data_IF_495793927097
#
_entry.id   IF_495793927097
#
_cell.length_a   1.000
_cell.length_b   1.000
_cell.length_c   1.000
_cell.angle_alpha   90.00
_cell.angle_beta   90.00
_cell.angle_gamma   90.00
#
_symmetry.space_group_name_H-M   'P 1'
#
loop_
_entity.id
_entity.type
_entity.pdbx_description
1 polymer ?
#
# COMPACT_ATOMS: atom_id res chain seq x y z
N UNK A 1 -8.16 23.76 31.94
CA UNK A 1 -9.12 22.94 30.88
C UNK A 1 -9.57 23.59 29.75
N UNK A 2 -9.71 23.31 28.75
CA UNK A 2 -9.79 23.83 27.07
C UNK A 2 -8.91 24.38 26.78
N UNK A 3 -8.23 23.32 25.16
CA UNK A 3 -9.26 22.96 24.28
C UNK A 3 -8.03 22.25 23.35
N UNK A 4 -9.10 21.27 23.09
CA UNK A 4 -8.86 20.24 22.01
C UNK A 4 -8.36 21.06 20.29
N UNK A 5 -7.57 20.22 19.41
CA UNK A 5 -7.36 21.14 18.46
C UNK A 5 -8.78 20.41 17.53
N UNK A 6 -9.16 21.23 16.44
CA UNK A 6 -10.20 20.83 15.92
C UNK A 6 -10.51 19.54 15.05
N UNK A 7 -11.85 18.99 15.55
CA UNK A 7 -12.07 17.94 14.74
C UNK A 7 -12.55 18.08 13.81
N UNK A 8 -11.86 18.01 12.95
CA UNK A 8 -12.51 17.33 10.67
C UNK A 8 -13.29 16.32 11.32
N UNK A 9 -14.36 17.04 10.16
CA UNK A 9 -15.66 15.75 10.18
C UNK A 9 -15.28 14.43 10.49
N UNK A 10 -15.52 13.95 11.59
CA UNK A 10 -15.03 12.56 11.43
C UNK A 10 -16.60 11.69 10.85
N UNK A 11 -16.31 10.77 9.62
CA UNK A 11 -17.15 10.08 9.34
C UNK A 11 -18.06 9.37 10.79
N UNK A 12 -19.21 9.12 10.78
CA UNK A 12 -19.83 8.57 12.24
C UNK A 12 -19.55 7.42 12.37
N UNK A 13 -18.53 6.58 13.39
CA UNK A 13 -18.90 5.11 13.50
C UNK A 13 -19.89 4.66 13.10
N UNK A 14 -19.90 3.56 12.58
CA UNK A 14 -21.01 2.62 12.81
C UNK A 14 -21.11 1.46 13.70
N UNK A 15 -22.90 1.60 14.15
CA UNK A 15 -23.14 1.10 15.32
C UNK A 15 -22.96 -0.53 14.78
N UNK A 16 -22.43 -1.59 15.57
CA UNK A 16 -22.51 -2.94 15.52
C UNK A 16 -23.09 -3.62 14.97
N UNK A 17 -24.48 -3.51 14.88
CA UNK A 17 -25.59 -3.95 14.15
C UNK A 17 -25.41 -3.42 12.46
N UNK A 18 -24.97 -2.39 12.22
CA UNK A 18 -24.77 -2.02 11.30
C UNK A 18 -23.27 -3.06 10.56
N UNK A 19 -22.48 -3.63 10.96
CA UNK A 19 -21.55 -4.23 10.52
C UNK A 19 -21.74 -5.22 10.39
N UNK A 20 -23.03 -5.92 11.02
CA UNK A 20 -23.76 -6.99 10.56
C UNK A 20 -23.24 -8.52 11.52
N UNK A 21 -23.70 -9.67 11.50
CA UNK A 21 -23.85 -10.53 12.72
C UNK A 21 -22.53 -11.67 12.85
N UNK A 22 -22.01 -11.77 11.78
CA UNK A 22 -20.42 -12.53 11.77
C UNK A 22 -19.76 -11.29 12.11
N UNK A 23 -19.68 -9.81 12.37
CA UNK A 23 -18.72 -9.13 13.26
C UNK A 23 -18.87 -8.85 14.00
N UNK A 24 -20.24 -9.11 14.50
CA UNK A 24 -20.45 -9.54 16.23
C UNK A 24 -19.98 -10.59 17.11
N UNK A 25 -20.06 -11.55 16.57
CA UNK A 25 -19.61 -12.83 16.68
C UNK A 25 -18.22 -12.92 16.75
N UNK A 26 -17.69 -12.30 16.09
CA UNK A 26 -16.39 -12.32 15.90
C UNK A 26 -15.68 -11.35 17.09
N UNK A 27 -16.27 -10.44 17.19
CA UNK A 27 -16.20 -9.26 18.31
C UNK A 27 -16.18 -9.62 19.53
N UNK A 28 -17.58 -10.74 19.89
CA UNK A 28 -18.18 -11.50 20.95
C UNK A 28 -16.95 -12.29 21.46
N UNK A 29 -16.41 -12.80 20.44
CA UNK A 29 -15.21 -13.79 20.65
C UNK A 29 -13.81 -13.21 21.42
N UNK A 30 -13.82 -12.14 20.99
CA UNK A 30 -11.87 -11.57 21.22
C UNK A 30 -11.94 -11.49 22.88
N UNK A 31 -10.40 -12.13 22.82
CA UNK A 31 -9.73 -12.13 24.48
C UNK A 31 -8.63 -10.87 24.38
N UNK A 32 -8.63 -10.44 23.76
CA UNK A 32 -7.80 -8.85 23.58
C UNK A 32 -8.50 -7.91 22.42
N UNK A 33 -8.88 -6.63 22.92
CA UNK A 33 -8.90 -5.63 22.19
C UNK A 33 -8.90 -5.75 20.88
N UNK A 34 -9.64 -5.17 20.32
CA UNK A 34 -8.90 -4.79 18.68
C UNK A 34 -8.54 -3.78 18.23
N UNK A 35 -7.12 -3.45 17.67
CA UNK A 35 -7.31 -1.59 17.70
C UNK A 35 -7.00 -1.50 16.23
N UNK A 36 -7.97 -1.15 15.46
CA UNK A 36 -7.60 -0.71 14.03
C UNK A 36 -6.93 0.65 14.25
N UNK A 37 -5.67 0.07 13.26
CA UNK A 37 -4.81 1.71 13.09
C UNK A 37 -4.65 2.34 11.66
N UNK A 38 -4.24 3.04 11.57
CA UNK A 38 -4.02 3.82 9.78
C UNK A 38 -3.10 4.95 10.58
N UNK A 39 -2.29 5.21 9.58
CA UNK A 39 -0.64 6.00 9.75
C UNK A 39 -0.36 6.62 8.68
N UNK A 40 -0.41 8.42 8.63
CA UNK A 40 0.12 8.85 7.39
C UNK A 40 1.36 9.33 8.04
N UNK A 41 2.67 9.19 6.97
CA UNK A 41 3.93 9.41 6.62
C UNK A 41 4.75 10.06 5.93
N UNK A 42 5.65 10.64 6.21
CA UNK A 42 6.78 11.79 5.29
C UNK A 42 6.96 10.92 3.73
N UNK A 43 6.87 9.19 3.86
CA UNK A 43 7.27 8.50 2.79
C UNK A 43 6.95 6.63 3.61
N UNK A 44 7.45 5.80 2.94
CA UNK A 44 7.90 4.69 3.02
C UNK A 44 8.59 3.97 3.60
N UNK A 45 9.76 4.61 3.42
CA UNK A 45 10.78 4.18 4.37
C UNK A 45 10.72 4.21 5.79
N UNK A 46 10.38 3.21 7.02
CA UNK A 46 10.52 3.35 7.74
C UNK A 46 11.43 3.22 9.05
N UNK A 47 12.79 3.33 8.57
CA UNK A 47 14.10 4.24 8.81
C UNK A 47 14.28 5.92 8.83
N UNK A 48 13.57 6.25 7.93
CA UNK A 48 14.29 7.77 7.59
C UNK A 48 12.77 8.43 7.95
N UNK A 49 11.21 8.22 7.21
CA UNK A 49 10.55 8.41 7.57
C UNK A 49 10.00 8.41 8.70
N UNK A 50 9.09 9.52 8.75
CA UNK A 50 8.18 10.10 10.23
C UNK A 50 6.68 9.84 9.75
N UNK A 51 5.85 9.52 11.35
CA UNK A 51 4.68 9.60 11.28
C UNK A 51 4.17 10.96 11.38
N UNK A 52 3.31 11.35 10.30
CA UNK A 52 2.41 12.64 10.57
C UNK A 52 0.90 12.56 11.04
N UNK A 53 0.19 11.88 11.00
CA UNK A 53 -0.96 10.82 11.76
C UNK A 53 -1.17 9.88 11.92
N UNK A 54 -1.66 9.75 13.06
CA UNK A 54 -1.69 8.55 13.78
C UNK A 54 -3.29 8.20 14.09
N UNK A 55 -3.92 7.18 13.74
CA UNK A 55 -5.62 6.69 13.94
C UNK A 55 -6.04 5.47 14.38
N UNK A 56 -6.07 5.50 15.61
CA UNK A 56 -6.62 4.25 16.76
C UNK A 56 -8.10 4.69 16.58
N UNK A 57 -8.45 3.00 16.51
CA UNK A 57 -10.38 2.65 16.46
C UNK A 57 -9.94 1.39 17.40
N UNK A 58 -10.62 1.57 18.70
CA UNK A 58 -10.27 -0.07 19.46
C UNK A 58 -11.46 -0.17 19.31
N UNK A 59 -12.01 -1.62 19.49
CA UNK A 59 -13.22 -2.39 19.44
C UNK A 59 -12.32 -3.65 20.15
N UNK A 60 -13.99 -3.98 21.32
CA UNK A 60 -13.59 -4.86 22.69
C UNK A 60 -14.66 -5.85 22.78
N UNK A 61 -14.28 -6.69 23.56
CA UNK A 61 -15.24 -7.55 23.71
C UNK A 61 -15.89 -7.10 25.44
N UNK A 62 -17.43 -7.76 25.97
CA UNK A 62 -18.16 -7.17 27.28
C UNK A 62 -17.69 -6.12 28.17
N UNK A 63 -18.28 -4.88 27.46
CA UNK A 63 -19.73 -5.04 26.63
C UNK A 63 -18.53 -4.72 25.24
N UNK A 64 -19.83 -5.82 23.83
CA UNK A 64 -19.52 -4.96 22.44
C UNK A 64 -19.27 -3.93 21.99
N UNK A 65 -18.04 -3.01 22.02
CA UNK A 65 -18.05 -1.93 21.59
C UNK A 65 -17.32 -1.37 20.46
N UNK A 66 -17.54 -0.55 19.71
CA UNK A 66 -16.55 0.32 18.89
C UNK A 66 -16.29 1.48 19.37
N UNK A 67 -15.40 2.00 19.90
CA UNK A 67 -14.61 3.45 20.58
C UNK A 67 -15.05 4.08 19.45
N UNK A 68 -14.93 5.93 19.76
CA UNK A 68 -14.77 6.60 18.43
C UNK A 68 -13.64 6.99 18.61
N UNK A 69 -12.84 6.78 17.49
CA UNK A 69 -11.53 6.90 17.09
C UNK A 69 -10.61 8.16 17.86
N UNK A 70 -9.81 8.07 17.67
CA UNK A 70 -8.60 8.79 18.38
C UNK A 70 -7.57 9.02 17.11
N UNK A 71 -7.63 10.54 17.12
CA UNK A 71 -6.71 10.64 15.31
C UNK A 71 -5.44 11.79 16.23
N UNK A 72 -4.39 11.82 15.93
CA UNK A 72 -3.35 12.75 16.69
C UNK A 72 -2.62 12.90 15.02
N UNK A 73 -2.36 14.76 14.85
CA UNK A 73 -1.39 14.95 14.29
C UNK A 73 -0.25 14.97 15.12
N UNK A 74 0.92 14.40 14.37
CA UNK A 74 2.17 14.19 14.77
C UNK A 74 3.54 15.49 13.99
N UNK A 75 4.01 16.47 14.93
CA UNK A 75 4.85 17.12 14.26
C UNK A 75 6.57 16.17 13.62
N UNK A 76 6.68 16.15 12.63
CA UNK A 76 7.85 14.82 12.37
C UNK A 76 9.06 15.58 12.46
N UNK A 77 9.57 16.32 12.90
CA UNK A 77 10.30 17.61 13.24
C UNK A 77 11.61 17.02 11.85
N UNK A 78 10.64 17.09 10.48
CA UNK A 78 10.85 17.51 9.40
C UNK A 78 9.93 17.78 8.43
N UNK A 79 11.04 18.11 7.02
CA UNK A 79 9.84 18.68 5.78
C UNK A 79 9.19 17.25 5.67
N UNK A 80 8.10 17.51 5.19
CA UNK A 80 7.26 16.25 4.44
C UNK A 80 7.51 16.69 2.50
N UNK A 81 7.81 15.63 2.22
CA UNK A 81 7.83 15.72 0.33
C UNK A 81 6.70 16.07 -0.17
N UNK A 82 6.97 17.14 -1.37
CA UNK A 82 5.85 17.03 -1.92
C UNK A 82 5.26 16.25 -2.27
N UNK A 83 5.10 15.35 -2.78
CA UNK A 83 4.40 14.00 -3.12
C UNK A 83 4.02 13.35 -2.51
N UNK A 84 4.32 13.35 -1.18
CA UNK A 84 3.65 12.78 0.30
C UNK A 84 2.25 13.92 0.49
N UNK A 85 2.54 15.41 0.87
CA UNK A 85 1.63 16.01 0.59
C UNK A 85 0.67 16.02 -0.27
N UNK A 86 0.60 15.81 -1.52
CA UNK A 86 -0.03 15.45 -2.70
C UNK A 86 -0.99 14.04 -2.69
N UNK A 87 -1.07 12.88 -1.58
CA UNK A 87 -1.42 11.79 -1.45
C UNK A 87 -2.31 12.24 0.05
N UNK A 88 -1.74 12.99 0.66
CA UNK A 88 -2.72 12.59 2.32
C UNK A 88 -3.03 14.09 2.60
N UNK A 89 -2.94 15.28 1.93
CA UNK A 89 -2.91 16.80 2.07
C UNK A 89 -2.55 17.14 3.11
N UNK A 90 -1.90 16.93 4.00
CA UNK A 90 -1.58 17.13 5.31
C UNK A 90 0.09 18.12 5.05
N UNK A 91 -0.44 19.36 5.09
CA UNK A 91 0.78 20.46 5.11
C UNK A 91 1.51 20.36 6.12
N UNK A 92 2.94 20.90 6.05
CA UNK A 92 4.26 21.27 6.70
C UNK A 92 3.55 22.57 8.27
N UNK A 93 3.19 23.61 7.33
CA UNK A 93 2.42 24.45 8.46
C UNK A 93 1.51 24.17 9.60
N UNK A 94 -0.01 23.53 8.93
CA UNK A 94 -0.49 22.41 10.01
C UNK A 94 0.23 21.69 11.07
N UNK A 95 1.18 21.35 11.19
CA UNK A 95 1.93 19.99 12.12
C UNK A 95 2.90 20.78 12.98
N UNK A 96 3.06 22.27 12.63
CA UNK A 96 4.20 22.94 13.70
C UNK A 96 4.12 22.90 14.91
N UNK A 97 2.99 23.31 15.22
CA UNK A 97 2.45 23.11 16.56
C UNK A 97 1.44 22.08 17.30
N UNK A 98 2.17 21.10 16.41
CA UNK A 98 1.35 19.96 16.82
C UNK A 98 2.37 18.95 17.63
N UNK A 99 2.22 18.00 18.13
CA UNK A 99 2.61 17.26 19.50
C UNK A 99 3.57 16.35 18.69
N UNK A 100 4.92 15.56 18.89
CA UNK A 100 6.06 15.23 18.26
C UNK A 100 5.33 13.83 18.78
N UNK A 101 6.00 12.76 18.05
CA UNK A 101 5.94 11.41 18.14
C UNK A 101 5.96 10.93 19.97
N UNK A 102 8.09 11.57 20.66
CA UNK A 102 8.16 11.38 21.52
C UNK A 102 6.91 11.37 22.93
N UNK A 103 6.42 12.92 22.98
CA UNK A 103 5.29 13.48 23.54
C UNK A 103 4.25 12.42 23.78
N UNK A 104 3.56 11.81 22.79
CA UNK A 104 2.74 10.84 22.59
C UNK A 104 2.83 9.25 22.79
N UNK A 105 4.15 8.79 22.59
CA UNK A 105 4.68 7.70 22.94
C UNK A 105 4.17 7.49 23.91
N UNK A 106 4.08 7.55 25.49
CA UNK A 106 3.77 7.39 26.02
C UNK A 106 1.98 6.65 26.42
N UNK A 107 1.61 7.75 25.85
CA UNK A 107 -0.09 7.86 25.18
C UNK A 107 -0.70 6.27 23.91
N UNK A 108 0.38 6.67 23.55
CA UNK A 108 0.65 5.11 22.15
C UNK A 108 -0.07 3.65 23.17
N UNK A 109 1.17 3.67 23.64
CA UNK A 109 1.79 2.51 24.30
C UNK A 109 0.54 2.15 25.15
N UNK A 110 0.13 3.12 25.96
CA UNK A 110 -1.05 2.42 26.86
C UNK A 110 -2.50 2.29 25.82
N UNK A 111 -2.90 2.59 25.23
CA UNK A 111 -3.53 2.29 24.62
C UNK A 111 -3.38 0.86 23.13
N UNK A 112 -2.34 0.85 23.22
CA UNK A 112 -2.15 -0.30 22.14
C UNK A 112 -1.88 -1.53 23.70
N UNK A 113 -1.99 -1.10 24.86
CA UNK A 113 -1.54 -1.94 25.77
C UNK A 113 -1.94 -2.99 25.37
N UNK A 114 -1.79 -4.68 25.69
CA UNK A 114 -2.71 -5.81 26.30
C UNK A 114 -3.15 -5.95 24.64
N UNK A 115 -4.12 -5.29 23.72
CA UNK A 115 -4.34 -5.52 22.44
C UNK A 115 -3.90 -6.54 21.10
N UNK A 116 -4.74 -6.70 20.66
CA UNK A 116 -4.32 -7.01 18.78
C UNK A 116 -4.61 -5.84 17.87
N UNK A 117 -3.80 -5.87 16.88
CA UNK A 117 -3.62 -4.69 16.03
C UNK A 117 -4.51 -5.57 14.69
N UNK A 118 -5.16 -4.34 14.28
CA UNK A 118 -5.81 -4.44 13.07
C UNK A 118 -5.45 -3.26 11.68
N UNK A 119 -6.02 -3.24 10.32
CA UNK A 119 -6.00 -2.62 9.65
C UNK A 119 -6.01 -2.71 7.96
N UNK A 120 -6.07 -2.14 7.15
CA UNK A 120 -5.78 -2.24 5.81
C UNK A 120 -4.40 -2.02 5.49
N UNK A 121 -3.33 -3.38 5.29
CA UNK A 121 -2.24 -3.00 4.69
C UNK A 121 -1.41 -3.19 5.83
N UNK A 122 -1.80 -2.62 6.94
CA UNK A 122 -1.10 -2.71 8.64
C UNK A 122 0.42 -3.43 8.59
N UNK A 123 0.67 -4.52 7.92
CA UNK A 123 1.44 -6.12 7.90
C UNK A 123 2.80 -4.60 6.99
N UNK A 124 2.50 -4.41 6.01
CA UNK A 124 3.62 -3.73 5.50
C UNK A 124 4.15 -2.59 5.31
N UNK A 125 3.47 -1.43 6.16
CA UNK A 125 4.37 -0.28 6.81
C UNK A 125 3.97 0.22 8.07
N UNK A 126 2.72 0.32 8.57
CA UNK A 126 2.27 1.14 9.84
C UNK A 126 3.00 0.57 10.52
N UNK A 127 2.97 -1.20 10.58
CA UNK A 127 3.84 -1.64 12.00
C UNK A 127 5.27 -1.50 11.87
N UNK A 128 5.89 -1.10 10.60
CA UNK A 128 7.37 -0.74 10.81
C UNK A 128 7.57 0.67 11.05
N UNK A 129 6.87 1.66 10.89
CA UNK A 129 6.94 3.09 10.89
C UNK A 129 6.98 3.17 12.66
N UNK A 130 5.23 2.61 12.80
CA UNK A 130 5.10 2.71 14.45
C UNK A 130 6.45 2.15 15.22
N UNK A 131 7.14 0.84 15.14
CA UNK A 131 7.99 0.13 15.57
C UNK A 131 9.05 1.24 15.66
N UNK A 132 9.28 1.56 14.86
CA UNK A 132 10.71 2.84 14.30
C UNK A 132 10.30 3.79 15.19
N UNK A 133 9.37 4.61 15.18
CA UNK A 133 9.12 5.91 16.25
C UNK A 133 8.95 5.39 17.36
N UNK A 134 8.59 4.33 18.00
CA UNK A 134 8.72 4.08 19.22
C UNK A 134 10.04 3.54 20.03
N UNK A 135 10.94 2.85 18.69
CA UNK A 135 12.70 2.98 19.24
C UNK A 135 13.14 4.55 19.17
N UNK A 136 13.11 5.06 18.14
CA UNK A 136 13.01 6.74 18.24
C UNK A 136 13.10 7.40 19.63
N UNK A 137 11.58 7.27 19.97
CA UNK A 137 11.04 7.94 21.27
C UNK A 137 11.88 7.03 22.55
N UNK A 138 12.42 5.98 22.38
CA UNK A 138 12.90 5.40 23.75
C UNK A 138 11.65 4.98 24.77
N UNK A 139 10.48 4.73 24.19
CA UNK A 139 9.69 3.76 24.64
C UNK A 139 9.34 2.34 24.15
N UNK A 140 9.08 1.77 25.26
CA UNK A 140 9.00 0.10 25.21
C UNK A 140 7.72 -0.20 24.68
N UNK A 141 7.56 -0.30 23.27
CA UNK A 141 6.27 -0.61 22.61
C UNK A 141 5.72 -2.09 23.28
N UNK A 142 4.84 -2.63 23.77
CA UNK A 142 4.68 -4.38 24.28
C UNK A 142 3.64 -4.32 23.09
N UNK A 143 4.10 -5.30 22.52
CA UNK A 143 3.08 -6.00 21.20
C UNK A 143 3.39 -7.81 21.76
N UNK A 144 4.15 -8.10 22.68
CA UNK A 144 4.46 -9.58 23.00
C UNK A 144 2.74 -10.25 23.01
N UNK A 145 2.70 -11.47 22.01
CA UNK A 145 1.67 -11.94 22.02
C UNK A 145 0.28 -11.58 21.41
N UNK A 146 0.35 -9.99 20.95
CA UNK A 146 -0.05 -9.74 19.99
C UNK A 146 -0.49 -10.06 18.20
N UNK A 147 -1.56 -10.38 18.29
CA UNK A 147 -2.11 -11.03 16.46
C UNK A 147 -2.70 -9.92 15.85
N UNK A 148 -2.17 -10.12 14.09
CA UNK A 148 -2.39 -8.94 13.19
C UNK A 148 -3.52 -9.51 12.44
N UNK A 149 -4.41 -8.41 12.46
CA UNK A 149 -5.70 -8.36 11.34
C UNK A 149 -5.58 -7.94 10.41
N UNK A 150 -4.99 -8.68 9.26
CA UNK A 150 -4.80 -7.26 7.82
C UNK A 150 -6.06 -7.61 6.92
N UNK A 151 -6.80 -6.89 6.59
CA UNK A 151 -7.60 -6.80 5.64
C UNK A 151 -7.44 -6.98 4.14
N UNK A 152 -6.29 -6.29 3.73
CA UNK A 152 -5.35 -6.49 2.50
C UNK A 152 -5.27 -7.91 2.12
N UNK A 153 -4.88 -8.52 3.71
CA UNK A 153 -4.10 -10.05 3.16
C UNK A 153 -5.51 -10.89 2.51
N UNK A 154 -6.73 -10.79 3.30
CA UNK A 154 -8.22 -11.27 3.21
C UNK A 154 -8.71 -10.63 1.73
N UNK A 155 -8.45 -9.66 1.60
CA UNK A 155 -9.15 -9.00 0.23
C UNK A 155 -7.95 -9.44 -1.27
N UNK A 156 -6.46 -9.39 -0.90
CA UNK A 156 -5.83 -10.23 -2.14
C UNK A 156 -6.08 -11.74 -2.01
N UNK A 157 -5.96 -12.50 -0.88
CA UNK A 157 -6.56 -13.75 -0.88
C UNK A 157 -8.25 -14.46 -1.60
N UNK A 158 -9.03 -13.80 -1.22
CA UNK A 158 -10.11 -14.30 -2.11
C UNK A 158 -10.66 -13.33 -3.55
N UNK A 159 -9.93 -12.28 -3.69
CA UNK A 159 -10.29 -11.49 -4.92
C UNK A 159 -8.96 -11.40 -5.83
N UNK A 160 -8.96 -12.60 -6.46
CA UNK A 160 -7.42 -12.62 -7.32
C UNK A 160 -7.76 -11.72 -8.76
N UNK A 161 -6.31 -11.46 -9.27
CA UNK A 161 -6.68 -10.36 -10.48
C UNK A 161 -6.45 -11.70 -11.58
N UNK A 162 -7.30 -12.44 -12.03
CA UNK A 162 -7.36 -13.35 -13.28
C UNK A 162 -8.56 -13.19 -13.70
N UNK A 163 -8.88 -14.32 -14.89
CA UNK A 163 -9.84 -13.85 -15.66
C UNK A 163 -11.38 -14.75 -14.89
N UNK A 164 -10.99 -15.51 -14.39
CA UNK A 164 -12.29 -16.34 -13.08
C UNK A 164 -12.82 -14.99 -12.29
N UNK A 165 -12.22 -14.33 -11.69
CA UNK A 165 -12.40 -13.08 -10.93
C UNK A 165 -13.10 -12.16 -11.49
N UNK A 166 -12.49 -12.02 -12.90
CA UNK A 166 -13.02 -10.88 -13.81
C UNK A 166 -14.80 -11.43 -13.99
N UNK A 167 -15.06 -12.41 -14.68
CA UNK A 167 -15.86 -13.44 -15.06
C UNK A 167 -16.96 -13.27 -13.84
N UNK A 168 -16.56 -13.55 -12.70
CA UNK A 168 -17.47 -13.44 -11.41
C UNK A 168 -17.75 -11.79 -11.21
N UNK A 169 -17.06 -10.91 -10.82
CA UNK A 169 -17.21 -9.64 -10.63
C UNK A 169 -17.59 -9.13 -12.27
N UNK A 170 -17.65 -9.27 -13.07
CA UNK A 170 -18.96 -8.34 -14.32
C UNK A 170 -19.91 -8.96 -14.74
N UNK A 171 -19.69 -10.52 -15.11
CA UNK A 171 -20.52 -11.36 -15.33
C UNK A 171 -21.34 -12.26 -13.97
N UNK A 172 -21.22 -12.17 -12.94
CA UNK A 172 -21.94 -12.67 -11.85
C UNK A 172 -22.31 -13.97 -12.13
N UNK A 173 -21.38 -14.88 -12.75
CA UNK A 173 -21.26 -16.12 -12.81
C UNK A 173 -19.68 -16.89 -12.37
N UNK A 174 -19.90 -18.12 -12.12
CA UNK A 174 -17.91 -18.71 -12.11
C UNK A 174 -17.99 -19.25 -13.93
N UNK A 175 -16.70 -19.30 -13.92
CA UNK A 175 -16.10 -19.39 -15.15
C UNK A 175 -16.02 -21.31 -14.98
N UNK A 176 -16.96 -21.64 -16.03
CA UNK A 176 -16.70 -22.52 -16.00
C UNK A 176 -15.46 -23.48 -17.52
N UNK A 177 -14.82 -24.55 -17.72
CA UNK A 177 -13.81 -24.83 -18.66
C UNK A 177 -12.43 -23.84 -18.25
N UNK A 178 -11.89 -23.50 -17.64
CA UNK A 178 -10.85 -22.72 -17.49
C UNK A 178 -9.84 -23.70 -17.85
N UNK A 179 -8.86 -22.35 -18.49
CA UNK A 179 -7.56 -22.83 -19.28
C UNK A 179 -7.88 -23.91 -20.71
N UNK A 180 -9.32 -23.44 -21.17
CA UNK A 180 -9.88 -23.82 -22.42
C UNK A 180 -9.69 -22.93 -23.42
N UNK A 181 -9.36 -22.63 -24.26
CA UNK A 181 -8.87 -21.40 -25.21
C UNK A 181 -10.40 -20.50 -25.56
N UNK A 182 -11.03 -21.85 -25.66
CA UNK A 182 -12.38 -21.28 -26.59
C UNK A 182 -13.30 -20.60 -25.39
N UNK A 183 -13.46 -21.52 -24.00
CA UNK A 183 -13.83 -20.85 -22.96
C UNK A 183 -13.41 -19.64 -22.43
N UNK A 184 -11.56 -19.28 -22.00
CA UNK A 184 -11.03 -17.93 -22.39
C UNK A 184 -11.57 -17.09 -23.10
N UNK A 185 -11.55 -17.20 -24.06
CA UNK A 185 -12.04 -16.30 -25.47
C UNK A 185 -13.05 -15.64 -25.13
N UNK A 186 -14.40 -16.46 -24.76
CA UNK A 186 -15.47 -16.35 -24.78
C UNK A 186 -15.87 -15.36 -23.63
N UNK A 187 -15.08 -16.12 -22.79
CA UNK A 187 -14.95 -15.24 -20.71
C UNK A 187 -14.91 -13.70 -21.22
N UNK A 188 -13.63 -13.85 -22.11
CA UNK A 188 -12.45 -12.63 -21.90
C UNK A 188 -13.70 -11.14 -23.12
N UNK A 189 -14.54 -11.80 -23.69
CA UNK A 189 -15.98 -11.20 -24.29
C UNK A 189 -16.36 -11.07 -23.52
N UNK A 190 -17.24 -11.25 -22.98
CA UNK A 190 -18.13 -11.18 -21.89
C UNK A 190 -17.96 -10.24 -20.78
N UNK A 191 -16.09 -10.41 -20.22
CA UNK A 191 -16.13 -9.67 -19.07
C UNK A 191 -15.95 -7.79 -19.87
N UNK A 192 -15.02 -8.00 -21.26
CA UNK A 192 -15.43 -6.51 -21.40
C UNK A 192 -16.66 -6.52 -21.80
N UNK A 193 -17.74 -6.47 -22.52
CA UNK A 193 -18.65 -6.14 -22.17
C UNK A 193 -19.70 -5.82 -21.05
N UNK A 194 -19.27 -6.60 -19.95
CA UNK A 194 -19.59 -6.31 -18.42
C UNK A 194 -18.84 -4.80 -17.83
N UNK A 195 -17.19 -4.56 -18.96
CA UNK A 195 -16.64 -3.67 -18.41
C UNK A 195 -17.51 -1.90 -18.72
N UNK A 196 -17.67 -2.33 -20.17
CA UNK A 196 -18.31 -1.29 -21.16
C UNK A 196 -19.51 -0.74 -20.13
N UNK A 197 -20.43 -2.08 -19.51
CA UNK A 197 -21.61 -1.44 -19.18
C UNK A 197 -21.26 -0.90 -17.67
N UNK A 198 -20.47 -1.29 -16.36
CA UNK A 198 -19.90 -0.71 -15.82
C UNK A 198 -19.16 0.56 -15.85
N UNK A 199 -18.50 0.90 -16.91
CA UNK A 199 -17.59 1.67 -17.01
C UNK A 199 -18.48 3.40 -18.17
N UNK A 200 -19.02 4.11 -17.72
CA UNK A 200 -19.28 4.61 -18.49
C UNK A 200 -18.65 6.05 -19.04
N UNK A 201 -17.07 6.23 -18.28
CA UNK A 201 -16.42 6.96 -18.90
C UNK A 201 -15.55 6.30 -20.05
N UNK A 202 -15.92 4.84 -20.40
CA UNK A 202 -15.03 4.65 -21.37
C UNK A 202 -15.62 4.86 -22.91
N UNK A 203 -15.02 5.30 -23.91
CA UNK A 203 -14.63 5.44 -25.17
C UNK A 203 -15.29 4.02 -25.47
N UNK A 204 -16.05 4.20 -26.93
CA UNK A 204 -16.10 2.92 -27.63
C UNK A 204 -15.86 2.81 -28.94
N UNK A 205 -14.79 2.98 -28.87
CA UNK A 205 -14.04 3.25 -30.06
C UNK A 205 -12.53 2.25 -29.53
N UNK A 206 -12.15 1.38 -30.75
CA UNK A 206 -10.99 0.49 -30.77
C UNK A 206 -9.83 1.08 -30.48
N UNK A 207 -9.43 2.24 -31.16
CA UNK A 207 -8.67 2.71 -30.74
C UNK A 207 -8.50 4.00 -29.24
N UNK A 208 -9.24 3.86 -28.87
CA UNK A 208 -9.01 4.35 -27.41
C UNK A 208 -8.56 3.19 -26.25
N UNK A 209 -8.97 1.85 -26.69
CA UNK A 209 -8.42 0.83 -25.75
C UNK A 209 -6.89 0.95 -26.35
N UNK A 210 -6.58 0.81 -27.28
CA UNK A 210 -5.25 0.54 -27.94
C UNK A 210 -4.21 1.76 -27.12
N UNK A 211 -5.22 2.33 -26.81
CA UNK A 211 -4.55 3.69 -26.15
C UNK A 211 -4.22 3.44 -25.03
N UNK A 212 -4.85 2.92 -24.25
CA UNK A 212 -5.15 2.38 -22.79
C UNK A 212 -3.98 1.16 -22.52
N UNK A 213 -3.53 0.24 -23.55
CA UNK A 213 -2.68 -0.45 -23.56
C UNK A 213 -1.00 0.15 -24.25
N UNK A 214 -1.25 0.65 -24.55
CA UNK A 214 -0.13 2.02 -25.22
C UNK A 214 0.37 3.05 -24.20
N UNK A 215 -0.46 3.42 -23.66
CA UNK A 215 0.06 4.65 -22.20
C UNK A 215 0.40 3.37 -21.38
N UNK A 216 -0.37 2.37 -20.34
CA UNK A 216 0.28 1.53 -19.87
C UNK A 216 1.18 1.06 -19.99
N UNK A 217 1.93 0.52 -21.08
CA UNK A 217 2.85 0.02 -21.48
C UNK A 217 4.06 1.09 -21.75
N UNK A 218 3.71 2.11 -22.35
CA UNK A 218 4.15 3.02 -22.38
C UNK A 218 5.21 3.78 -20.62
N UNK A 219 4.74 3.25 -19.61
CA UNK A 219 5.10 3.42 -18.44
C UNK A 219 5.96 2.37 -18.13
N UNK A 220 6.31 1.37 -18.90
CA UNK A 220 7.42 0.01 -18.63
C UNK A 220 8.88 0.66 -20.28
N UNK A 221 9.99 0.01 -19.44
CA UNK A 221 11.41 0.08 -20.13
C UNK A 221 11.33 -1.34 -21.35
N UNK A 222 10.91 -2.29 -20.86
CA UNK A 222 11.33 -3.51 -21.31
C UNK A 222 9.63 -3.82 -21.70
N UNK A 223 9.47 -4.93 -22.53
CA UNK A 223 8.26 -6.04 -22.30
C UNK A 223 7.90 -6.40 -21.10
N UNK A 224 8.62 -7.19 -20.65
CA UNK A 224 8.50 -7.83 -19.16
C UNK A 224 8.08 -7.10 -17.84
N UNK A 225 8.54 -5.49 -18.20
CA UNK A 225 8.03 -4.81 -16.94
C UNK A 225 9.17 -4.84 -16.35
N UNK A 226 10.35 -4.98 -16.02
CA UNK A 226 10.99 -5.51 -14.89
C UNK A 226 11.32 -4.10 -15.00
N UNK A 227 11.71 -3.08 -15.96
CA UNK A 227 12.09 -1.97 -15.58
C UNK A 227 11.08 -1.24 -16.51
N UNK A 228 10.73 -0.05 -15.44
CA UNK A 228 10.26 1.41 -15.54
C UNK A 228 10.37 2.84 -15.38
N UNK A 229 9.52 3.85 -16.44
CA UNK A 229 10.65 5.03 -16.68
C UNK A 229 10.24 5.65 -14.93
N UNK A 230 11.41 6.38 -15.14
CA UNK A 230 11.14 7.30 -13.29
C UNK A 230 11.85 8.45 -13.85
N UNK A 231 11.77 9.50 -13.58
CA UNK A 231 12.19 10.79 -13.80
C UNK A 231 13.16 10.74 -14.97
N UNK A 232 12.67 10.49 -16.23
CA UNK A 232 13.33 10.27 -17.43
C UNK A 232 13.97 8.86 -17.73
N UNK A 233 14.23 8.53 -16.48
CA UNK A 233 15.05 7.04 -16.54
C UNK A 233 14.48 5.62 -16.04
N UNK A 234 15.31 4.53 -16.40
CA UNK A 234 14.71 3.49 -16.16
C UNK A 234 15.12 3.09 -14.21
N UNK A 235 14.16 2.71 -14.06
CA UNK A 235 14.10 2.37 -12.55
C UNK A 235 13.81 0.82 -12.33
N UNK A 236 14.02 0.08 -11.37
CA UNK A 236 13.86 -1.15 -11.69
C UNK A 236 12.19 -1.40 -10.66
N UNK A 237 11.67 -2.72 -11.54
CA UNK A 237 10.12 -2.39 -11.20
C UNK A 237 9.92 -3.77 -10.57
N UNK A 238 11.40 -4.40 -9.81
CA UNK A 238 11.34 -6.06 -9.40
C UNK A 238 12.04 -6.24 -7.89
N UNK A 239 12.26 -7.06 -7.39
CA UNK A 239 13.11 -7.53 -5.96
C UNK A 239 13.41 -6.22 -5.44
N UNK A 240 14.57 -5.81 -4.72
CA UNK A 240 14.61 -5.57 -3.75
C UNK A 240 15.20 -3.72 -3.79
N UNK A 241 15.75 -4.28 -5.19
CA UNK A 241 16.06 -2.46 -6.14
C UNK A 241 14.56 -2.11 -6.41
N UNK A 242 13.48 -2.26 -6.03
CA UNK A 242 12.55 -1.69 -6.95
C UNK A 242 12.20 -0.06 -6.75
N UNK A 243 12.17 0.32 -7.49
CA UNK A 243 11.73 1.69 -7.57
C UNK A 243 13.36 2.75 -7.41
N UNK A 244 14.44 2.27 -7.46
CA UNK A 244 15.55 2.53 -7.45
C UNK A 244 16.17 2.94 -9.01
N UNK A 245 16.98 4.28 -9.04
CA UNK A 245 17.38 4.31 -10.89
C UNK A 245 18.36 3.18 -11.14
N UNK A 246 18.29 2.65 -12.34
CA UNK A 246 19.61 1.88 -13.14
C UNK A 246 21.01 2.49 -12.93
N UNK A 247 21.08 3.67 -13.19
CA UNK A 247 21.93 4.33 -12.90
C UNK A 247 22.93 4.28 -11.46
N UNK A 248 21.77 4.75 -11.23
CA UNK A 248 22.32 4.39 -9.43
C UNK A 248 23.11 3.32 -9.36
N UNK A 249 22.54 2.01 -9.80
CA UNK A 249 22.68 0.76 -9.13
C UNK A 249 24.25 0.42 -9.92
N UNK A 250 23.93 1.37 -10.73
CA UNK A 250 25.48 1.16 -12.17
C UNK A 250 26.60 1.66 -11.39
N UNK A 251 26.28 2.80 -10.76
CA UNK A 251 27.58 3.55 -9.95
C UNK A 251 27.79 3.25 -8.56
N UNK A 252 27.53 1.89 -8.22
CA UNK A 252 27.82 1.39 -7.11
C UNK A 252 28.36 -0.08 -7.23
N UNK A 253 29.75 -0.22 -6.47
CA UNK A 253 30.34 -1.39 -6.50
C UNK A 253 29.44 -2.76 -6.32
N UNK A 254 28.74 -2.48 -5.10
CA UNK A 254 27.56 -3.71 -4.51
C UNK A 254 26.98 -4.01 -5.17
N UNK A 255 26.27 -2.83 -5.78
CA UNK A 255 25.04 -3.00 -6.64
C UNK A 255 25.62 -3.83 -7.80
N UNK A 256 26.48 -3.31 -8.68
CA UNK A 256 27.13 -3.60 -9.83
C UNK A 256 27.67 -5.05 -9.76
N UNK A 257 27.97 -6.10 -8.62
CA UNK A 257 28.08 -7.25 -8.43
C UNK A 257 26.76 -7.71 -8.60
N UNK A 258 25.69 -7.33 -8.20
CA UNK A 258 24.05 -7.75 -8.18
C UNK A 258 23.59 -7.75 -9.68
N UNK A 259 23.92 -6.49 -10.48
CA UNK A 259 23.70 -6.60 -12.21
C UNK A 259 24.08 -7.60 -12.89
N UNK A 260 25.67 -7.54 -12.62
CA UNK A 260 26.18 -9.17 -13.06
C UNK A 260 26.00 -10.72 -12.57
N UNK A 261 25.20 -10.66 -11.76
CA UNK A 261 24.29 -11.72 -11.31
C UNK A 261 22.97 -12.14 -12.12
N UNK A 262 22.43 -10.82 -12.10
CA UNK A 262 20.98 -10.98 -12.70
C UNK A 262 21.12 -11.08 -14.15
N UNK A 263 22.77 -10.56 -15.06
CA UNK A 263 22.80 -11.37 -16.40
C UNK A 263 23.37 -12.47 -16.60
N UNK A 264 23.89 -12.99 -15.58
CA UNK A 264 24.22 -14.41 -15.30
C UNK A 264 23.50 -15.63 -15.40
N UNK A 265 22.60 -15.04 -14.44
CA UNK A 265 21.66 -16.07 -13.57
C UNK A 265 20.51 -16.41 -14.88
N UNK A 266 20.86 -15.78 -15.89
CA UNK A 266 19.38 -16.45 -16.98
C UNK A 266 18.28 -15.49 -16.23
N UNK A 267 18.44 -14.47 -15.59
CA UNK A 267 16.86 -13.71 -14.89
C UNK A 267 16.36 -12.87 -15.64
N UNK A 268 17.03 -12.30 -16.48
CA UNK A 268 17.02 -11.15 -17.89
C UNK A 268 17.07 -11.55 -19.12
N UNK A 269 15.76 -11.18 -20.09
CA UNK A 269 15.44 -11.50 -21.05
C UNK A 269 16.39 -10.71 -22.06
N UNK A 270 16.44 -10.57 -23.50
CA UNK A 270 17.53 -9.98 -23.96
C UNK A 270 17.42 -8.36 -23.72
N UNK A 271 16.23 -8.18 -24.22
CA UNK A 271 15.86 -5.99 -24.04
C UNK A 271 16.34 -5.70 -22.32
N UNK A 272 15.66 -6.13 -21.76
CA UNK A 272 16.13 -6.22 -20.08
C UNK A 272 17.64 -6.43 -19.50
N UNK A 273 17.99 -7.37 -20.39
CA UNK A 273 19.35 -7.29 -20.51
C UNK A 273 20.57 -6.16 -20.83
N UNK A 274 19.83 -6.02 -21.77
CA UNK A 274 20.95 -4.89 -22.76
C UNK A 274 20.66 -3.80 -22.04
N UNK A 275 19.83 -3.48 -21.25
CA UNK A 275 19.45 -2.30 -20.93
C UNK A 275 20.73 -2.16 -19.30
N UNK A 276 20.85 -3.57 -18.60
CA UNK A 276 21.29 -3.16 -17.69
C UNK A 276 23.00 -3.32 -18.25
N UNK A 277 23.51 -4.14 -19.55
CA UNK A 277 24.56 -4.44 -19.84
C UNK A 277 25.00 -2.62 -20.20
N UNK A 278 23.95 -1.83 -20.81
CA UNK A 278 24.60 -0.52 -21.41
C UNK A 278 25.05 0.36 -20.33
N UNK A 279 24.07 0.64 -19.39
CA UNK A 279 24.18 0.86 -17.70
C UNK A 279 25.27 0.87 -17.01
N UNK A 280 25.49 -0.49 -17.15
CA UNK A 280 27.06 -0.97 -16.08
C UNK A 280 28.49 -0.42 -17.24
N UNK A 281 28.16 -0.09 -18.88
CA UNK A 281 29.23 0.67 -19.49
C UNK A 281 29.06 1.91 -19.17
N UNK A 282 28.19 2.65 -18.77
CA UNK A 282 27.47 4.16 -18.50
C UNK A 282 27.05 4.97 -19.43
N UNK A 283 26.21 3.87 -20.17
CA UNK A 283 24.94 4.51 -21.16
C UNK A 283 23.62 4.33 -20.57
N UNK A 284 23.11 5.63 -20.62
CA UNK A 284 21.47 5.13 -19.54
C UNK A 284 20.48 5.84 -20.81
N UNK A 285 19.77 4.88 -20.69
CA UNK A 285 18.73 5.17 -21.64
C UNK A 285 17.70 6.48 -21.28
N UNK A 286 17.51 7.16 -21.71
CA UNK A 286 16.44 8.83 -21.90
C UNK A 286 15.19 8.75 -22.26
N UNK A 287 14.12 8.84 -21.53
CA UNK A 287 12.78 8.97 -22.29
C UNK A 287 12.23 10.65 -21.97
N UNK A 288 12.27 11.08 -23.17
CA UNK A 288 11.90 12.69 -23.17
C UNK A 288 10.59 12.66 -22.75
#
# INVERSE_FOLDING_TARGET
MSDAPAQTASASVPEIEELGPRFFEFVSGLRRPLVFLDIEATGTDAQRDRIIEISLLRVAADPVTIEQPRTWRVNPRQRIPQEAIEIHGITNEELVDCPTFPELAETLAELLRGADLAGFAVSRLDLRLLKAEFARAKVDLDLDGARLVDAQVVYHTREPRNLAAAVEFYCQRVHEGAHGAEADAIASLEVFAGQLERYQDLELQVEAFDDLVSSTNSAFVDQNRRFVWKDGEPAFNFGKLKGKPLRWAAGDPEHRSYLRRLLNGGNLEAEAGQLVIEALQGKIRTKS
#
